data_IF_868114996886
#
_entry.id   IF_868114996886
#
_cell.length_a   1.000
_cell.length_b   1.000
_cell.length_c   1.000
_cell.angle_alpha   90.00
_cell.angle_beta   90.00
_cell.angle_gamma   90.00
#
_symmetry.space_group_name_H-M   'P 1'
#
loop_
_entity.id
_entity.type
_entity.pdbx_description
1 polymer ?
#
# COMPACT_ATOMS: atom_id res chain seq x y z
N UNK A 1 13.94 4.60 -6.06
CA UNK A 1 13.29 3.22 -5.88
C UNK A 1 12.52 3.34 -7.09
N UNK A 2 12.34 2.77 -7.99
CA UNK A 2 11.32 2.67 -9.47
C UNK A 2 10.20 1.97 -8.81
N UNK A 3 9.22 2.05 -8.22
CA UNK A 3 8.07 1.49 -7.82
C UNK A 3 6.85 2.41 -8.09
N UNK A 4 5.73 1.93 -8.93
CA UNK A 4 4.78 2.79 -9.36
C UNK A 4 3.34 1.91 -8.82
N UNK A 5 2.38 2.93 -8.70
CA UNK A 5 1.43 2.85 -7.89
C UNK A 5 0.09 2.88 -9.33
N UNK A 6 -1.36 2.33 -9.29
CA UNK A 6 -2.25 3.05 -10.06
C UNK A 6 -3.35 3.43 -8.78
N UNK A 7 -4.44 4.17 -9.16
CA UNK A 7 -5.70 4.45 -7.85
C UNK A 7 -6.57 2.73 -8.05
N UNK A 8 -6.90 2.05 -7.54
CA UNK A 8 -7.84 1.13 -7.64
C UNK A 8 -8.93 1.02 -8.62
N UNK A 9 -9.78 2.28 -8.82
CA UNK A 9 -10.84 2.89 -9.69
C UNK A 9 -10.32 2.87 -11.08
N UNK A 10 -9.39 2.45 -11.40
CA UNK A 10 -8.32 3.01 -12.43
C UNK A 10 -8.09 1.43 -13.09
N UNK A 11 -8.07 1.45 -14.40
CA UNK A 11 -8.30 0.15 -15.00
C UNK A 11 -6.23 0.08 -15.58
N UNK A 12 -6.19 -0.82 -15.45
CA UNK A 12 -4.54 -1.86 -16.23
C UNK A 12 -3.86 -1.64 -17.59
N UNK A 13 -4.84 -1.59 -18.43
CA UNK A 13 -4.54 -1.72 -19.97
C UNK A 13 -4.10 -1.12 -20.65
N UNK A 14 -2.99 -1.37 -21.25
CA UNK A 14 -1.59 -0.30 -21.63
C UNK A 14 -0.71 -0.58 -20.67
N UNK A 15 -0.64 -0.36 -19.88
CA UNK A 15 0.69 -0.44 -18.47
C UNK A 15 1.11 -1.44 -18.70
N UNK A 16 0.59 -2.72 -18.60
CA UNK A 16 1.83 -4.03 -18.53
C UNK A 16 2.28 -4.52 -20.31
N UNK A 17 2.90 -5.57 -20.14
CA UNK A 17 3.77 -5.83 -20.99
C UNK A 17 2.52 -7.23 -21.20
N UNK A 18 3.01 -8.29 -22.58
CA UNK A 18 2.15 -9.72 -22.53
C UNK A 18 3.00 -10.58 -21.63
N UNK A 19 3.62 -10.27 -21.07
CA UNK A 19 4.84 -11.08 -19.47
C UNK A 19 3.93 -10.17 -18.69
N UNK A 20 3.24 -9.38 -18.33
CA UNK A 20 2.46 -9.37 -17.05
C UNK A 20 3.77 -7.56 -16.72
N UNK A 21 4.73 -7.44 -16.97
CA UNK A 21 5.86 -6.59 -16.17
C UNK A 21 5.33 -4.71 -16.70
N UNK A 22 5.45 -3.89 -16.02
CA UNK A 22 5.42 -2.75 -15.70
C UNK A 22 6.16 -2.55 -17.02
N UNK A 23 5.15 -1.54 -18.26
CA UNK A 23 5.69 -1.09 -19.25
C UNK A 23 6.00 0.69 -18.62
N UNK A 24 7.11 0.85 -18.30
CA UNK A 24 7.64 1.81 -17.89
C UNK A 24 7.22 3.28 -19.00
N UNK A 25 6.45 4.22 -19.25
CA UNK A 25 6.08 5.21 -20.59
C UNK A 25 7.71 5.91 -20.61
N UNK A 26 8.57 5.41 -21.64
CA UNK A 26 9.49 6.62 -21.95
C UNK A 26 8.59 7.75 -22.51
N UNK A 27 9.03 9.03 -22.22
CA UNK A 27 8.96 10.24 -22.69
C UNK A 27 8.20 10.28 -24.33
N UNK A 28 8.43 9.55 -25.12
CA UNK A 28 7.92 9.35 -26.81
C UNK A 28 6.99 8.39 -26.75
N UNK A 29 6.81 7.31 -26.15
CA UNK A 29 5.40 6.63 -25.81
C UNK A 29 4.55 7.23 -25.73
N UNK A 30 3.97 8.28 -24.82
CA UNK A 30 3.07 8.84 -24.17
C UNK A 30 1.90 9.28 -25.57
N UNK A 31 2.21 9.24 -26.70
CA UNK A 31 0.90 9.48 -27.93
C UNK A 31 0.02 8.63 -27.94
N UNK A 32 0.11 7.29 -27.55
CA UNK A 32 -0.84 6.66 -27.45
C UNK A 32 -1.28 5.97 -26.42
N UNK A 33 -0.73 6.10 -25.44
CA UNK A 33 -1.30 6.17 -23.88
C UNK A 33 -2.64 6.85 -23.66
N UNK A 34 -3.74 6.43 -23.94
CA UNK A 34 -4.94 7.15 -22.98
C UNK A 34 -5.59 7.28 -21.72
N UNK A 35 -5.11 6.19 -21.25
CA UNK A 35 -5.30 6.16 -19.60
C UNK A 35 -4.60 6.73 -18.64
N UNK A 36 -4.82 6.66 -17.13
CA UNK A 36 -4.44 7.66 -15.99
C UNK A 36 -2.86 6.81 -16.36
N UNK A 37 -1.76 7.81 -15.54
CA UNK A 37 -0.41 7.59 -15.50
C UNK A 37 0.09 6.90 -14.61
N UNK A 38 0.98 5.63 -14.41
CA UNK A 38 1.51 5.53 -13.15
C UNK A 38 2.02 6.27 -11.88
N UNK A 39 1.61 6.13 -10.74
CA UNK A 39 2.18 7.32 -9.68
C UNK A 39 3.13 6.54 -9.58
N UNK A 40 4.24 7.50 -9.61
CA UNK A 40 5.70 7.17 -8.54
C UNK A 40 5.28 6.75 -6.94
N UNK A 41 5.73 5.69 -6.49
CA UNK A 41 5.90 5.45 -5.27
C UNK A 41 6.07 6.55 -4.37
N UNK A 42 7.47 7.22 -4.76
CA UNK A 42 8.07 7.95 -4.26
C UNK A 42 7.34 9.38 -3.87
N UNK A 43 6.48 9.19 -4.77
CA UNK A 43 5.57 10.62 -5.00
C UNK A 43 4.56 10.40 -3.59
N UNK A 44 4.16 9.50 -2.65
CA UNK A 44 3.05 9.21 -1.94
C UNK A 44 3.37 9.46 -0.25
N UNK A 45 4.56 9.46 -0.16
CA UNK A 45 4.93 10.46 1.05
C UNK A 45 4.61 11.68 1.20
N UNK A 46 4.54 12.17 2.50
CA UNK A 46 4.10 13.49 2.43
C UNK A 46 2.58 13.56 2.06
N UNK A 47 1.95 12.92 1.24
CA UNK A 47 0.41 12.74 1.09
C UNK A 47 -0.28 12.32 2.13
N UNK A 48 -1.80 12.43 1.95
CA UNK A 48 -2.75 12.19 2.84
C UNK A 48 -3.09 10.17 3.26
N UNK A 49 -3.82 10.24 3.76
CA UNK A 49 -4.04 8.86 4.20
C UNK A 49 -4.96 7.95 2.90
N UNK A 50 -3.83 6.89 3.00
CA UNK A 50 -4.18 5.64 1.72
C UNK A 50 -3.76 3.97 2.15
N UNK A 51 -4.13 3.42 0.93
CA UNK A 51 -4.03 1.87 1.24
C UNK A 51 -3.30 1.49 0.15
N UNK A 52 -2.37 0.80 0.43
CA UNK A 52 -1.26 -0.14 -0.52
C UNK A 52 -1.84 -1.72 -0.83
N UNK A 53 -2.64 -1.63 -1.78
CA UNK A 53 -3.28 -2.64 -2.61
C UNK A 53 -2.34 -3.80 -3.04
N UNK A 54 -1.87 -4.69 -2.70
CA UNK A 54 -0.68 -5.50 -3.45
C UNK A 54 -0.79 -7.32 -3.24
N UNK A 55 -0.71 -8.02 -4.05
CA UNK A 55 -0.23 -9.59 -3.66
C UNK A 55 0.41 -10.02 -2.75
N UNK A 56 0.62 -10.81 -2.21
CA UNK A 56 1.71 -11.45 -1.16
C UNK A 56 2.97 -11.76 -2.05
N UNK A 57 3.86 -11.31 -1.47
CA UNK A 57 5.61 -11.14 -2.35
C UNK A 57 5.83 -9.69 -3.04
N UNK A 58 4.66 -8.93 -3.66
CA UNK A 58 4.97 -7.66 -4.37
C UNK A 58 5.66 -6.76 -3.69
N UNK A 59 6.29 -7.15 -2.50
CA UNK A 59 7.26 -6.11 -1.85
C UNK A 59 6.55 -4.67 -1.09
N UNK A 60 4.82 -4.69 -0.62
CA UNK A 60 4.08 -3.54 0.01
C UNK A 60 5.18 -3.54 1.33
N UNK A 61 5.64 -4.05 1.92
CA UNK A 61 6.91 -3.59 3.13
C UNK A 61 7.51 -3.30 2.98
N UNK A 62 8.59 -3.39 1.70
CA UNK A 62 9.69 -2.73 0.99
C UNK A 62 9.27 -0.87 1.02
N UNK A 63 7.98 -0.92 -0.36
CA UNK A 63 7.40 0.06 -0.30
C UNK A 63 6.73 0.91 0.59
N UNK A 64 6.80 0.70 1.63
CA UNK A 64 6.22 1.18 3.41
C UNK A 64 7.48 1.79 3.93
N UNK A 65 8.63 1.07 3.91
CA UNK A 65 10.09 1.12 4.87
C UNK A 65 10.71 2.33 3.78
N UNK A 66 10.41 2.54 2.29
CA UNK A 66 10.98 3.15 1.80
C UNK A 66 10.51 4.81 1.76
N UNK A 67 9.04 4.73 1.99
CA UNK A 67 8.23 5.94 1.99
C UNK A 67 8.42 6.51 3.60
N UNK A 68 8.26 5.52 4.70
CA UNK A 68 8.74 6.04 6.07
C UNK A 68 10.43 6.50 6.10
N UNK A 69 11.30 6.21 5.49
CA UNK A 69 12.44 6.81 5.50
C UNK A 69 12.37 8.13 4.57
N UNK A 70 11.39 8.51 4.27
CA UNK A 70 11.24 9.86 3.41
C UNK A 70 10.17 10.56 5.18
N UNK A 71 9.65 10.27 6.25
CA UNK A 71 8.89 10.96 7.22
C UNK A 71 9.24 10.76 8.43
N UNK A 72 10.49 10.85 8.80
CA UNK A 72 11.10 10.63 10.15
C UNK A 72 10.44 10.38 11.53
N UNK A 73 9.20 11.32 11.57
CA UNK A 73 8.57 11.51 12.52
C UNK A 73 6.83 10.41 12.32
N UNK A 74 7.19 9.36 11.34
CA UNK A 74 6.15 8.44 11.38
C UNK A 74 6.61 7.17 11.96
N UNK A 75 5.32 6.39 12.45
CA UNK A 75 5.58 5.61 13.66
C UNK A 75 5.02 3.91 12.73
N UNK A 76 5.50 3.12 12.68
CA UNK A 76 5.26 1.87 12.31
C UNK A 76 4.61 0.97 13.71
N UNK A 77 3.45 0.24 13.21
CA UNK A 77 2.44 -0.59 13.95
C UNK A 77 2.42 -1.44 12.90
N UNK A 78 2.86 -3.00 13.39
CA UNK A 78 3.06 -4.39 12.38
C UNK A 78 1.59 -5.12 13.17
N UNK A 79 -0.02 -5.00 12.50
CA UNK A 79 -0.95 -5.45 13.19
C UNK A 79 -0.89 -6.81 13.38
N UNK A 80 0.36 -7.63 12.85
CA UNK A 80 0.19 -9.36 12.88
C UNK A 80 0.87 -9.69 13.72
N UNK A 81 1.77 -8.75 14.60
CA UNK A 81 2.23 -8.78 15.96
C UNK A 81 1.11 -9.25 17.02
N UNK A 82 0.01 -8.25 17.07
CA UNK A 82 -0.58 -8.11 18.18
C UNK A 82 -2.07 -8.98 17.72
N UNK A 83 -2.18 -9.30 19.14
CA UNK A 83 -4.10 -9.85 19.54
C UNK A 83 -4.91 -8.71 19.60
N UNK A 84 -6.25 -8.87 19.80
CA UNK A 84 -7.48 -7.83 20.04
C UNK A 84 -6.81 -6.59 20.68
N UNK A 85 -6.43 -7.28 21.81
CA UNK A 85 -6.24 -5.32 22.90
C UNK A 85 -5.11 -5.10 22.37
N UNK A 86 -3.85 -5.74 22.05
CA UNK A 86 -2.68 -5.24 21.68
C UNK A 86 -2.76 -4.18 20.27
N UNK A 87 -3.72 -4.32 19.50
CA UNK A 87 -4.74 -3.85 18.63
C UNK A 87 -5.17 -2.38 19.14
N UNK A 88 -5.93 -2.59 19.74
CA UNK A 88 -6.54 -1.60 20.37
C UNK A 88 -5.67 -0.93 21.15
N UNK A 89 -4.44 -1.14 21.91
CA UNK A 89 -3.52 -0.09 22.39
C UNK A 89 -2.57 0.84 21.32
N UNK A 90 -2.15 -0.01 20.69
CA UNK A 90 -1.19 0.17 19.69
C UNK A 90 -2.12 1.38 18.68
N UNK A 91 -3.50 0.76 18.15
CA UNK A 91 -4.21 2.17 17.20
C UNK A 91 -4.57 3.36 18.19
N UNK A 92 -4.90 3.08 18.94
CA UNK A 92 -5.02 4.26 20.39
C UNK A 92 -3.88 4.94 20.43
N UNK A 93 -2.74 4.16 21.44
CA UNK A 93 -1.74 5.48 21.11
C UNK A 93 -0.89 6.05 19.96
N UNK A 94 -1.15 5.30 18.80
CA UNK A 94 -0.69 6.22 17.62
C UNK A 94 -1.32 7.63 16.83
N UNK A 95 -3.16 6.81 17.32
CA UNK A 95 -3.91 8.16 17.17
C UNK A 95 -3.32 9.10 17.90
N UNK A 96 -2.95 9.55 19.21
CA UNK A 96 -2.67 10.05 20.39
C UNK A 96 -1.47 10.88 20.13
N UNK A 97 -0.23 10.12 19.44
CA UNK A 97 0.77 10.79 18.95
C UNK A 97 0.66 11.79 17.99
N UNK A 98 -0.43 11.87 17.34
CA UNK A 98 -0.90 12.40 15.74
C UNK A 98 -0.08 12.97 15.13
N UNK A 99 0.95 11.81 14.36
CA UNK A 99 2.35 11.58 13.58
C UNK A 99 1.81 10.63 12.53
N UNK A 100 2.36 10.58 11.46
CA UNK A 100 2.21 9.47 10.01
C UNK A 100 2.19 8.31 10.73
N UNK A 101 1.29 7.41 10.06
CA UNK A 101 1.28 6.06 10.42
C UNK A 101 1.25 5.11 9.69
N UNK A 102 2.16 4.27 9.49
CA UNK A 102 2.92 3.20 8.97
C UNK A 102 1.78 1.89 9.33
N UNK A 103 0.77 1.43 8.72
CA UNK A 103 0.23 -0.10 9.32
C UNK A 103 0.52 -1.23 8.47
N UNK A 104 1.13 -2.19 8.98
CA UNK A 104 1.16 -3.18 8.13
C UNK A 104 1.09 -4.79 8.81
N UNK A 105 1.13 -5.35 7.84
CA UNK A 105 0.38 -7.05 8.66
C UNK A 105 -1.10 -7.14 8.30
N UNK A 106 -2.20 -5.84 8.01
CA UNK A 106 -3.40 -6.42 7.99
C UNK A 106 -3.90 -7.49 7.53
N UNK A 107 -3.80 -7.78 6.43
CA UNK A 107 -4.06 -8.51 5.60
C UNK A 107 -3.80 -10.06 6.41
N UNK A 108 -2.80 -10.16 7.32
CA UNK A 108 -2.13 -10.94 8.14
C UNK A 108 -2.79 -11.59 9.19
N UNK A 109 -3.29 -10.20 10.01
CA UNK A 109 -4.11 -10.25 11.28
C UNK A 109 -5.50 -10.37 10.78
N UNK A 110 -6.04 -9.57 10.22
CA UNK A 110 -7.68 -9.87 9.29
C UNK A 110 -7.91 -11.52 8.97
N UNK A 111 -6.59 -12.54 8.40
CA UNK A 111 -6.86 -13.67 8.47
C UNK A 111 -6.90 -14.77 9.77
N UNK A 112 -6.22 -14.10 10.40
CA UNK A 112 -6.06 -14.79 11.93
C UNK A 112 -6.94 -14.41 12.99
N UNK A 113 -7.62 -13.19 12.60
CA UNK A 113 -8.92 -12.50 12.96
C UNK A 113 -9.85 -11.68 12.30
N UNK A 114 -10.90 -11.98 12.19
CA UNK A 114 -11.85 -11.21 11.48
C UNK A 114 -12.12 -10.27 11.99
N UNK A 115 -12.07 -9.91 13.64
CA UNK A 115 -12.29 -8.78 14.10
C UNK A 115 -11.33 -7.30 13.85
N UNK A 116 -10.06 -7.88 13.15
CA UNK A 116 -8.89 -6.94 12.98
C UNK A 116 -9.54 -5.64 12.04
N UNK A 117 -9.93 -6.18 10.90
CA UNK A 117 -10.59 -4.98 9.61
C UNK A 117 -11.45 -3.93 10.82
N UNK A 118 -12.09 -4.73 11.45
CA UNK A 118 -13.36 -4.09 12.10
C UNK A 118 -12.97 -3.18 13.55
N UNK A 119 -11.72 -3.21 13.92
CA UNK A 119 -11.04 -2.89 15.15
C UNK A 119 -10.25 -1.38 14.58
N UNK A 120 -9.75 -1.81 13.00
CA UNK A 120 -8.97 -0.76 12.61
C UNK A 120 -10.13 0.60 12.39
N UNK A 121 -11.43 0.07 11.41
CA UNK A 121 -12.24 0.97 11.15
C UNK A 121 -12.85 2.08 12.63
N UNK A 122 -12.57 1.03 13.69
CA UNK A 122 -13.23 1.18 14.54
C UNK A 122 -12.60 3.11 15.34
N UNK A 123 -11.19 2.79 15.10
CA UNK A 123 -10.28 3.50 15.67
C UNK A 123 -10.03 4.56 14.22
N UNK A 124 -10.16 4.19 13.47
CA UNK A 124 -9.58 5.11 11.97
C UNK A 124 -10.62 6.19 11.84
N UNK A 125 -11.79 5.50 11.84
CA UNK A 125 -12.80 6.46 11.87
C UNK A 125 -13.39 7.95 12.89
N UNK A 126 -12.72 7.28 14.38
CA UNK A 126 -12.89 8.51 14.94
C UNK A 126 -12.17 10.07 14.83
N UNK A 127 -13.30 11.28 15.37
CA UNK A 127 -12.47 12.53 15.16
C UNK A 127 -10.97 12.65 15.22
N UNK A 128 -11.11 12.28 16.55
CA UNK A 128 -9.39 12.40 16.72
C UNK A 128 -8.56 11.72 15.69
N UNK A 129 -8.83 10.71 15.04
CA UNK A 129 -7.81 9.76 13.76
C UNK A 129 -7.88 10.61 12.59
N UNK A 130 -8.51 11.42 12.66
CA UNK A 130 -8.86 12.30 11.01
C UNK A 130 -7.77 12.72 10.63
N UNK A 131 -7.25 13.67 11.85
CA UNK A 131 -5.40 14.63 11.14
C UNK A 131 -4.88 13.56 11.22
N UNK A 132 -4.65 12.31 11.52
CA UNK A 132 -3.72 11.24 11.43
C UNK A 132 -3.48 10.70 10.03
N UNK A 133 -2.34 10.91 9.50
CA UNK A 133 -1.93 10.26 8.02
C UNK A 133 -1.89 8.99 8.11
N UNK A 134 -2.84 8.24 8.01
CA UNK A 134 -2.67 6.87 7.84
C UNK A 134 -1.97 6.51 6.27
N UNK A 135 -0.84 5.44 6.35
CA UNK A 135 -0.32 4.16 5.31
C UNK A 135 -0.63 2.84 5.53
N UNK A 136 -1.71 2.84 4.82
CA UNK A 136 -1.58 0.97 5.07
C UNK A 136 -1.42 -0.03 3.97
N UNK A 137 -1.02 -0.95 4.28
CA UNK A 137 -1.08 -2.17 3.60
C UNK A 137 -1.54 -3.55 3.37
N UNK A 138 -1.77 -3.97 2.51
CA UNK A 138 -3.02 -4.95 2.48
C UNK A 138 -2.74 -6.17 1.03
N UNK A 139 -3.55 -7.38 1.50
CA UNK A 139 -4.04 -8.12 0.32
C UNK A 139 -5.34 -7.77 -0.57
N UNK A 140 -5.07 -7.46 -1.64
CA UNK A 140 -6.70 -6.80 -2.17
C UNK A 140 -8.30 -8.15 -1.76
N UNK A 141 -7.73 -9.07 -1.55
CA UNK A 141 -8.50 -10.32 -1.52
C UNK A 141 -9.00 -10.42 0.48
N UNK A 142 -7.81 -9.60 1.12
CA UNK A 142 -8.38 -9.22 2.79
C UNK A 142 -8.92 -8.04 2.92
N UNK A 143 -8.88 -6.95 1.71
CA UNK A 143 -9.72 -5.69 1.97
C UNK A 143 -10.63 -5.65 1.67
N UNK A 144 -11.75 -5.73 2.70
CA UNK A 144 -13.20 -4.93 2.63
C UNK A 144 -13.50 -3.60 2.40
N UNK A 145 -14.35 -3.75 0.99
CA UNK A 145 -15.34 -2.33 0.26
C UNK A 145 -16.00 -1.55 1.63
N UNK A 146 -16.37 -1.84 2.50
CA UNK A 146 -17.09 -1.53 4.03
C UNK A 146 -16.19 -0.85 4.11
N UNK A 147 -15.12 -1.10 4.33
CA UNK A 147 -13.94 -0.24 5.16
C UNK A 147 -13.37 0.70 4.41
N UNK A 148 -13.50 0.20 2.85
CA UNK A 148 -12.82 1.51 1.93
C UNK A 148 -13.77 2.79 2.27
N UNK A 149 -15.42 2.32 2.37
CA UNK A 149 -16.46 3.08 2.38
C UNK A 149 -16.09 4.18 3.52
N UNK A 150 -16.06 3.52 4.66
CA UNK A 150 -16.19 3.81 5.81
C UNK A 150 -14.86 4.96 5.50
N UNK A 151 -13.29 4.63 5.82
CA UNK A 151 -12.32 5.30 5.62
C UNK A 151 -12.36 6.67 4.75
N UNK A 152 -13.12 6.17 3.23
CA UNK A 152 -13.44 7.82 2.45
C UNK A 152 -14.06 8.22 3.08
N UNK A 153 -15.05 8.33 3.92
CA UNK A 153 -16.20 9.09 3.94
C UNK A 153 -15.24 9.64 5.87
N UNK A 154 -14.55 9.27 6.49
CA UNK A 154 -14.28 9.88 7.60
C UNK A 154 -12.77 10.25 7.34
N UNK A 155 -11.93 10.05 6.62
CA UNK A 155 -10.95 10.39 6.17
C UNK A 155 -10.51 11.29 5.24
N UNK A 156 -10.29 12.83 5.20
CA UNK A 156 -10.03 13.37 4.34
C UNK A 156 -8.81 12.72 3.02
N UNK A 157 -9.37 12.84 1.59
CA UNK A 157 -8.41 12.61 1.13
C UNK A 157 -7.86 10.93 0.64
N UNK A 158 -8.93 10.07 1.11
CA UNK A 158 -8.39 8.80 1.26
C UNK A 158 -8.11 8.22 -0.07
N UNK A 159 -6.98 7.44 -0.30
CA UNK A 159 -6.91 6.82 -1.35
C UNK A 159 -6.77 5.17 -1.42
N UNK A 160 -7.05 4.43 -2.38
CA UNK A 160 -6.78 3.36 -2.85
C UNK A 160 -5.66 3.11 -3.73
N UNK A 161 -4.57 2.68 -3.42
CA UNK A 161 -3.56 2.48 -4.33
C UNK A 161 -3.19 1.19 -5.14
N UNK A 162 -3.09 0.53 -5.88
CA UNK A 162 -2.80 -0.65 -6.59
C UNK A 162 -1.11 -0.69 -6.61
N UNK A 163 -0.31 -1.27 -6.36
CA UNK A 163 1.28 -1.37 -6.85
C UNK A 163 1.00 -2.15 -7.68
N UNK A 164 1.67 -1.77 -8.48
CA UNK A 164 1.85 -2.59 -10.54
C UNK A 164 2.84 -3.20 -9.78
N UNK A 165 3.28 -4.10 -11.14
CA UNK A 165 4.11 -5.29 -10.94
C UNK A 165 5.42 -4.51 -11.64
N UNK A 166 6.95 -4.94 -11.33
CA UNK A 166 8.29 -4.48 -12.13
C UNK A 166 8.31 -4.11 -13.03
N UNK A 167 9.22 -3.79 -13.51
CA UNK A 167 9.34 -3.30 -14.88
C UNK A 167 10.11 -4.63 -15.16
N UNK A 168 10.80 -5.20 -16.53
CA UNK A 168 11.48 -6.26 -16.96
C UNK A 168 13.15 -6.26 -15.89
N UNK A 169 13.77 -4.67 -15.91
CA UNK A 169 14.87 -4.37 -15.49
C UNK A 169 15.09 -4.90 -13.90
N UNK A 170 13.83 -4.17 -13.51
CA UNK A 170 14.51 -5.24 -11.91
C UNK A 170 13.49 -5.89 -11.52
N UNK A 171 12.68 -6.49 -12.64
CA UNK A 171 12.30 -8.00 -12.55
C UNK A 171 13.65 -8.69 -12.29
N UNK A 172 13.98 -9.08 -13.88
CA UNK A 172 15.16 -9.85 -13.62
C UNK A 172 16.28 -9.58 -12.60
N UNK A 173 16.31 -8.70 -12.01
CA UNK A 173 17.48 -8.04 -10.60
C UNK A 173 16.96 -8.75 -9.46
N UNK A 174 16.16 -8.79 -9.29
CA UNK A 174 14.85 -9.63 -8.25
C UNK A 174 15.32 -11.48 -8.22
N UNK A 175 15.10 -12.03 -9.01
CA UNK A 175 15.40 -13.08 -9.46
C UNK A 175 16.52 -13.64 -8.85
N UNK A 176 17.58 -12.40 -9.51
CA UNK A 176 18.87 -13.42 -9.18
C UNK A 176 19.66 -13.47 -7.49
N UNK A 177 19.05 -12.43 -6.72
CA UNK A 177 19.00 -12.42 -5.31
C UNK A 177 18.97 -13.47 -4.45
N UNK A 178 17.32 -13.61 -5.09
CA UNK A 178 16.66 -14.95 -4.34
C UNK A 178 16.61 -16.04 -4.71
N UNK A 179 18.21 -16.72 -5.16
CA UNK A 179 18.94 -17.90 -5.25
C UNK A 179 18.13 -19.06 -6.34
N UNK A 180 17.34 -18.63 -7.00
CA UNK A 180 16.44 -19.89 -8.15
C UNK A 180 17.22 -19.43 -9.32
N UNK A 181 17.91 -20.41 -9.74
CA UNK A 181 18.20 -20.61 -11.24
C UNK A 181 17.34 -20.95 -11.57
N UNK A 182 16.95 -20.77 -13.09
CA UNK A 182 15.65 -21.37 -13.53
C UNK A 182 15.10 -20.33 -14.18
N UNK A 183 15.61 -20.48 -15.51
CA UNK A 183 15.09 -19.44 -17.03
C UNK A 183 15.47 -17.71 -17.11
N UNK A 184 15.54 -17.91 -18.49
CA UNK A 184 15.75 -16.66 -19.15
C UNK A 184 14.90 -15.68 -19.13
N UNK A 185 15.26 -14.41 -18.54
CA UNK A 185 14.82 -13.72 -19.54
C UNK A 185 15.85 -13.08 -21.19
#
# INVERSE_FOLDING_TARGET
MDRYVRRSTEGVDGVLDEDGFLQVPIAETFRWYGGPQPIPVVGLAGSGSFVLLAPGGAGKTTVLNALRSSEPAATVVDLSLHDRSGMHRELAAAVDLGRPVYLDGLDVAAREDPAALRILQAHLVKPEARAVPWRLACRPAAWDTRLTAALSGALADFHEFVLLPLDRAAGCGAVRTSGRAGWLC
#
